data_IF_033641465788
#
_entry.id   IF_033641465788
#
_cell.length_a   1.000
_cell.length_b   1.000
_cell.length_c   1.000
_cell.angle_alpha   90.00
_cell.angle_beta   90.00
_cell.angle_gamma   90.00
#
_symmetry.space_group_name_H-M   'P 1'
#
loop_
_entity.id
_entity.type
_entity.pdbx_description
1 polymer ?
#
# COMPACT_ATOMS: atom_id res chain seq x y z
N UNK A 1 -18.85 -29.64 10.17
CA UNK A 1 -19.12 -27.85 10.35
C UNK A 1 -17.31 -27.39 10.85
N UNK A 2 -17.37 -26.75 9.56
CA UNK A 2 -15.34 -26.29 10.29
C UNK A 2 -15.24 -25.07 9.55
N UNK A 3 -15.48 -23.66 10.03
CA UNK A 3 -15.04 -22.72 9.35
C UNK A 3 -14.78 -21.85 10.75
N UNK A 4 -14.06 -22.26 11.47
CA UNK A 4 -13.31 -21.62 12.39
C UNK A 4 -11.45 -21.78 12.32
N UNK A 5 -10.63 -21.34 12.52
CA UNK A 5 -8.87 -21.53 12.62
C UNK A 5 -9.29 -20.39 13.94
N UNK A 6 -7.65 -21.05 14.48
CA UNK A 6 -7.22 -20.28 15.56
C UNK A 6 -5.86 -19.07 14.98
N UNK A 7 -6.22 -17.70 15.67
CA UNK A 7 -4.99 -16.73 15.12
C UNK A 7 -4.64 -16.55 16.67
N UNK A 8 -3.50 -16.60 16.61
CA UNK A 8 -2.65 -15.38 17.75
C UNK A 8 -2.20 -14.01 17.84
N UNK A 9 -2.99 -13.25 18.19
CA UNK A 9 -2.17 -12.00 18.73
C UNK A 9 -1.54 -11.53 19.71
N UNK A 10 -0.71 -11.52 19.99
CA UNK A 10 0.28 -11.14 20.95
C UNK A 10 0.72 -12.42 21.87
N UNK A 11 0.10 -12.66 23.55
CA UNK A 11 0.04 -13.99 23.81
C UNK A 11 -1.44 -14.34 24.04
N UNK A 12 -2.26 -13.61 23.12
CA UNK A 12 -3.53 -14.85 23.00
C UNK A 12 -4.10 -15.40 21.84
N UNK A 13 -4.66 -16.23 22.16
CA UNK A 13 -4.92 -17.33 21.36
C UNK A 13 -6.33 -17.13 21.01
N UNK A 14 -7.40 -16.80 19.93
CA UNK A 14 -8.60 -16.60 19.55
C UNK A 14 -9.25 -17.47 18.69
N UNK A 15 -10.05 -18.13 18.56
CA UNK A 15 -10.70 -18.65 17.33
C UNK A 15 -11.60 -17.71 16.47
N UNK A 16 -11.51 -17.42 14.93
CA UNK A 16 -11.84 -16.93 14.51
C UNK A 16 -12.63 -17.44 13.32
N UNK A 17 -13.83 -16.94 13.06
CA UNK A 17 -14.20 -17.14 11.86
C UNK A 17 -13.20 -17.57 10.43
N UNK A 18 -13.32 -18.63 10.17
CA UNK A 18 -12.38 -18.89 8.70
C UNK A 18 -12.67 -17.79 7.22
N UNK A 19 -13.59 -17.09 7.51
CA UNK A 19 -14.34 -15.54 6.56
C UNK A 19 -13.84 -14.51 6.81
N UNK A 20 -13.33 -14.56 8.39
CA UNK A 20 -12.75 -13.19 9.07
C UNK A 20 -11.45 -13.13 8.11
N UNK A 21 -10.95 -12.95 6.98
CA UNK A 21 -10.09 -12.80 5.73
C UNK A 21 -10.56 -11.43 5.39
N UNK A 22 -9.97 -10.40 4.61
CA UNK A 22 -9.82 -9.59 3.51
C UNK A 22 -10.23 -10.66 2.46
N UNK A 23 -11.41 -10.37 2.10
CA UNK A 23 -11.75 -11.26 1.21
C UNK A 23 -11.68 -10.45 -0.57
N UNK A 24 -11.65 -9.72 -0.51
CA UNK A 24 -11.53 -8.27 -1.45
C UNK A 24 -10.87 -6.86 -1.01
N UNK A 25 -9.48 -6.66 -1.73
CA UNK A 25 -9.32 -5.18 -1.27
C UNK A 25 -9.79 -4.24 -2.92
N UNK A 26 -10.69 -3.40 -2.89
CA UNK A 26 -10.73 -2.71 -3.83
C UNK A 26 -9.58 -1.25 -3.72
N UNK A 27 -8.81 -1.19 -4.80
CA UNK A 27 -7.56 -0.36 -5.15
C UNK A 27 -7.94 0.78 -5.81
N UNK A 28 -8.15 1.92 -4.84
CA UNK A 28 -8.20 3.16 -5.76
C UNK A 28 -7.09 4.19 -6.07
N UNK A 29 -6.61 4.67 -7.12
CA UNK A 29 -5.87 5.62 -7.51
C UNK A 29 -6.02 7.14 -7.87
N UNK A 30 -5.65 8.03 -7.11
CA UNK A 30 -6.39 9.37 -7.09
C UNK A 30 -5.65 10.29 -7.23
N UNK A 31 -5.91 11.45 -8.43
CA UNK A 31 -4.99 12.63 -8.30
C UNK A 31 -5.56 13.43 -6.83
N UNK A 32 -4.49 14.09 -6.14
CA UNK A 32 -4.34 15.20 -5.66
C UNK A 32 -4.32 17.08 -5.93
N UNK A 33 -4.03 16.38 -7.60
CA UNK A 33 -3.89 17.91 -8.23
C UNK A 33 -5.10 19.23 -7.99
N UNK A 34 -4.71 20.05 -7.69
CA UNK A 34 -5.21 21.67 -7.86
C UNK A 34 -6.24 21.85 -6.56
N UNK A 35 -6.30 22.41 -5.58
CA UNK A 35 -7.07 23.04 -4.62
C UNK A 35 -7.94 23.50 -4.91
N UNK A 36 -8.31 24.05 -6.18
CA UNK A 36 -9.47 24.97 -7.07
C UNK A 36 -10.83 24.34 -7.04
N UNK A 37 -10.89 22.58 -6.58
CA UNK A 37 -12.42 22.24 -7.06
C UNK A 37 -13.01 21.11 -5.93
N UNK A 38 -14.34 21.91 -5.27
CA UNK A 38 -14.62 21.10 -3.87
C UNK A 38 -14.94 19.76 -4.54
N UNK A 39 -14.54 19.31 -5.55
CA UNK A 39 -15.46 18.18 -6.26
C UNK A 39 -14.00 16.88 -5.25
N UNK A 40 -14.70 15.89 -5.39
CA UNK A 40 -14.04 15.00 -5.14
C UNK A 40 -12.90 14.48 -5.91
N UNK A 41 -11.77 14.52 -4.96
CA UNK A 41 -10.40 13.63 -5.95
C UNK A 41 -10.54 12.96 -7.35
N UNK A 42 -10.57 13.34 -8.36
CA UNK A 42 -10.49 12.62 -9.62
C UNK A 42 -10.09 11.05 -9.18
N UNK A 43 -10.90 9.98 -9.72
CA UNK A 43 -9.90 8.57 -10.10
C UNK A 43 -9.12 8.60 -11.32
N UNK A 44 -8.25 8.35 -10.64
CA UNK A 44 -7.26 7.96 -11.91
C UNK A 44 -6.69 6.19 -12.41
N UNK A 45 -7.33 5.40 -12.09
CA UNK A 45 -7.36 3.97 -11.80
C UNK A 45 -8.34 3.63 -10.66
N UNK A 46 -8.71 1.83 -11.29
CA UNK A 46 -9.18 0.65 -10.36
C UNK A 46 -9.04 -0.35 -10.85
N UNK A 47 -8.85 -1.04 -9.41
CA UNK A 47 -8.93 -2.34 -9.62
C UNK A 47 -9.21 -3.18 -8.36
N UNK A 48 -9.31 -4.34 -8.29
CA UNK A 48 -10.15 -5.02 -7.28
C UNK A 48 -9.18 -6.35 -6.62
N UNK A 49 -8.83 -6.62 -6.01
CA UNK A 49 -7.64 -7.91 -5.67
C UNK A 49 -8.99 -8.79 -4.43
N UNK A 50 -8.65 -10.08 -4.98
CA UNK A 50 -9.75 -10.94 -4.65
C UNK A 50 -8.63 -12.19 -3.83
N UNK A 51 -9.19 -13.33 -3.11
CA UNK A 51 -8.64 -14.32 -2.50
C UNK A 51 -7.23 -13.83 -1.87
N UNK A 52 -6.37 -15.17 -2.70
CA UNK A 52 -4.75 -14.89 -2.32
C UNK A 52 -4.40 -13.54 -2.26
N UNK A 53 -3.89 -12.92 -3.57
CA UNK A 53 -3.41 -11.99 -3.43
C UNK A 53 -4.13 -10.65 -2.57
N UNK A 54 -5.22 -10.42 -2.16
CA UNK A 54 -5.53 -9.45 -0.90
C UNK A 54 -5.39 -10.23 0.35
N UNK A 55 -4.98 -11.48 -0.02
CA UNK A 55 -4.47 -12.14 1.98
C UNK A 55 -2.80 -11.54 1.82
N UNK A 56 -2.08 -11.58 0.38
CA UNK A 56 -0.80 -11.38 0.55
C UNK A 56 -0.45 -9.93 1.05
N UNK A 57 -1.40 -9.22 -0.23
CA UNK A 57 -1.20 -7.51 0.19
C UNK A 57 -1.26 -7.15 1.33
N UNK A 58 -2.06 -7.58 2.15
CA UNK A 58 -2.46 -7.22 4.14
C UNK A 58 -1.70 -7.82 4.78
N UNK A 59 -1.45 -9.23 4.28
CA UNK A 59 0.38 -9.60 5.22
C UNK A 59 1.37 -8.79 4.77
N UNK A 60 1.62 -8.21 3.59
CA UNK A 60 2.71 -7.27 3.45
C UNK A 60 2.55 -6.01 4.00
N UNK A 61 1.76 -5.52 4.24
CA UNK A 61 1.18 -4.24 4.65
C UNK A 61 1.58 -4.27 6.61
N UNK A 62 1.01 -5.39 6.79
CA UNK A 62 1.15 -5.84 8.00
C UNK A 62 2.55 -6.26 8.79
N UNK A 63 3.44 -6.83 7.62
CA UNK A 63 4.66 -6.79 7.49
C UNK A 63 5.54 -5.77 7.66
N UNK A 64 5.14 -4.82 6.99
CA UNK A 64 5.72 -3.01 6.92
C UNK A 64 6.58 -2.73 8.57
N UNK A 65 7.67 -2.64 8.30
CA UNK A 65 8.39 -1.60 9.14
C UNK A 65 7.63 -0.56 9.83
N UNK A 66 7.27 -0.28 11.10
CA UNK A 66 6.68 1.19 11.29
C UNK A 66 7.63 2.13 11.10
N UNK A 67 6.96 3.40 10.82
CA UNK A 67 6.99 4.73 10.38
C UNK A 67 7.19 4.93 9.31
N UNK A 68 7.29 6.35 8.79
CA UNK A 68 7.16 6.63 7.57
C UNK A 68 8.60 6.88 6.58
N UNK A 69 9.00 6.93 5.58
CA UNK A 69 10.01 6.78 3.88
C UNK A 69 9.69 7.25 3.29
N UNK A 70 10.50 8.05 2.34
CA UNK A 70 10.50 9.52 2.98
C UNK A 70 9.84 10.48 3.89
N UNK A 71 10.50 11.10 5.12
CA UNK A 71 9.57 12.26 5.62
C UNK A 71 10.69 13.40 5.65
N UNK A 72 10.48 13.92 4.75
CA UNK A 72 11.79 14.86 4.97
C UNK A 72 11.46 16.63 5.28
N UNK A 73 11.56 17.31 6.45
CA UNK A 73 11.41 18.28 6.71
C UNK A 73 10.83 19.36 6.48
N UNK A 74 12.19 19.51 5.30
CA UNK A 74 12.26 20.86 4.28
C UNK A 74 10.92 20.63 2.75
N UNK A 75 10.12 20.11 3.12
CA UNK A 75 9.60 19.44 1.73
C UNK A 75 8.70 20.41 0.90
N UNK A 76 8.44 21.30 -0.23
CA UNK A 76 7.98 21.83 -0.61
C UNK A 76 6.63 20.81 -1.31
N UNK A 77 6.71 19.54 -1.79
CA UNK A 77 5.99 18.61 -2.35
C UNK A 77 5.59 17.53 -1.31
N UNK A 78 4.81 18.26 0.02
CA UNK A 78 4.55 17.30 1.28
C UNK A 78 3.78 15.99 0.65
N UNK A 79 3.06 15.74 -0.01
CA UNK A 79 1.59 15.21 -0.04
C UNK A 79 1.76 13.82 -1.41
N UNK A 80 2.53 14.64 -2.51
CA UNK A 80 2.63 14.34 -3.66
C UNK A 80 1.19 15.02 -4.16
N UNK A 81 1.10 14.53 -5.70
CA UNK A 81 0.05 15.32 -6.71
C UNK A 81 -0.82 13.63 -6.81
N UNK A 82 -0.10 12.74 -5.96
CA UNK A 82 -1.20 11.25 -5.92
C UNK A 82 -1.07 10.62 -4.77
N UNK A 83 -2.38 9.56 -4.81
CA UNK A 83 -2.56 8.48 -3.89
C UNK A 83 -3.25 7.24 -3.85
N UNK A 84 -3.05 6.45 -3.39
CA UNK A 84 -3.82 5.21 -3.50
C UNK A 84 -4.48 5.06 -2.17
N UNK A 85 -5.93 4.43 -2.04
CA UNK A 85 -6.48 4.24 -0.68
C UNK A 85 -7.37 2.86 -1.61
N UNK A 86 -6.47 2.22 -0.27
CA UNK A 86 -7.01 0.37 -0.37
C UNK A 86 -8.38 0.49 0.61
N UNK A 87 -9.48 0.06 -0.04
CA UNK A 87 -10.95 -0.57 0.59
C UNK A 87 -10.94 -2.14 0.78
N UNK A 88 -10.17 -2.32 2.44
CA UNK A 88 -9.95 -3.91 2.69
C UNK A 88 -11.57 -4.24 3.19
N UNK A 89 -11.99 -5.17 2.56
CA UNK A 89 -13.61 -5.99 2.93
C UNK A 89 -12.86 -7.37 3.71
N UNK A 90 -13.65 -7.06 4.87
CA UNK A 90 -13.97 -8.29 5.62
C UNK A 90 -15.35 -9.05 6.31
N UNK A 91 -15.74 -9.76 5.68
CA UNK A 91 -17.14 -10.17 5.85
C UNK A 91 -18.04 -8.31 6.18
N UNK A 92 -18.50 -7.79 7.39
CA UNK A 92 -19.31 -6.87 7.35
C UNK A 92 -18.66 -5.39 7.69
N UNK A 93 -16.81 -5.81 7.85
CA UNK A 93 -16.38 -4.71 8.18
C UNK A 93 -15.37 -4.37 6.77
N UNK A 94 -15.08 -2.85 6.63
CA UNK A 94 -14.78 -1.83 6.08
C UNK A 94 -13.62 -1.32 6.83
N UNK A 95 -12.46 -1.60 6.04
CA UNK A 95 -11.13 -0.64 6.53
C UNK A 95 -10.41 0.33 5.30
N UNK A 96 -10.32 1.74 5.63
CA UNK A 96 -9.45 1.38 4.97
C UNK A 96 -7.70 2.13 5.04
N UNK A 97 -7.13 2.38 3.86
CA UNK A 97 -5.79 2.05 4.01
C UNK A 97 -5.08 2.82 2.87
N UNK A 98 -4.62 4.27 3.63
CA UNK A 98 -4.05 5.32 2.96
C UNK A 98 -2.52 4.65 2.18
N UNK A 99 -2.72 5.13 0.79
CA UNK A 99 -0.88 4.50 0.42
C UNK A 99 -0.19 6.40 -0.32
N UNK A 100 0.67 6.68 0.41
CA UNK A 100 1.44 7.93 -0.46
C UNK A 100 2.59 7.76 -0.70
N UNK A 101 2.67 7.31 -2.16
CA UNK A 101 4.17 7.51 -2.44
C UNK A 101 4.85 8.39 -3.88
N UNK A 102 3.90 9.42 -3.93
CA UNK A 102 4.07 10.35 -4.75
C UNK A 102 4.72 11.72 -3.84
N UNK A 103 5.01 11.85 -3.15
CA UNK A 103 5.30 12.92 -2.17
C UNK A 103 7.02 12.99 -1.38
N UNK A 104 6.74 13.81 -0.77
CA UNK A 104 8.78 13.62 -0.28
C UNK A 104 8.09 13.73 1.75
N UNK A 105 6.77 13.23 2.13
CA UNK A 105 6.76 13.77 3.38
C UNK A 105 5.28 12.68 3.48
N UNK A 106 5.48 11.27 4.63
CA UNK A 106 4.46 10.93 5.01
C UNK A 106 4.51 9.79 3.95
N UNK A 107 5.50 9.20 3.13
CA UNK A 107 5.18 7.91 2.05
C UNK A 107 5.36 6.89 3.37
N UNK A 108 4.56 6.14 2.92
CA UNK A 108 3.87 4.73 3.60
C UNK A 108 2.67 4.21 3.16
N UNK A 109 1.99 3.36 4.17
CA UNK A 109 0.82 3.34 4.29
C UNK A 109 0.04 3.86 5.84
N UNK A 110 -0.78 4.11 5.82
CA UNK A 110 -1.61 4.73 7.56
C UNK A 110 -2.96 4.03 7.36
N UNK A 111 -3.24 3.72 7.83
CA UNK A 111 -4.79 2.10 8.55
C UNK A 111 -5.69 3.23 9.56
N UNK A 112 -4.88 4.77 9.65
CA UNK A 112 -5.82 5.68 10.67
C UNK A 112 -5.24 5.15 12.10
N UNK A 113 -4.44 3.95 12.72
CA UNK A 113 -3.71 3.48 13.75
C UNK A 113 -1.97 3.83 13.89
N UNK A 114 -1.89 3.45 12.58
CA UNK A 114 -0.68 2.51 12.68
C UNK A 114 0.10 3.07 10.70
N UNK A 115 1.43 4.11 11.11
CA UNK A 115 1.84 3.97 9.83
C UNK A 115 3.40 3.50 9.62
N UNK A 116 2.94 2.99 8.56
CA UNK A 116 4.25 1.72 7.75
C UNK A 116 4.90 1.96 6.54
N UNK A 117 6.50 1.64 6.57
CA UNK A 117 6.89 2.20 5.32
C UNK A 117 6.53 1.44 4.30
N UNK A 118 6.88 2.08 2.91
CA UNK A 118 6.48 1.47 1.97
C UNK A 118 7.36 0.61 1.68
N UNK A 119 7.09 -1.25 1.31
CA UNK A 119 8.20 -2.03 0.98
C UNK A 119 7.61 -2.47 -0.64
N UNK A 120 8.42 -2.79 -1.06
CA UNK A 120 8.58 -3.69 -2.71
C UNK A 120 7.24 -4.64 -2.30
N UNK A 121 6.74 -5.35 -1.34
CA UNK A 121 5.97 -5.83 -1.38
C UNK A 121 4.75 -5.59 -0.95
N UNK A 122 4.75 -4.29 -0.90
CA UNK A 122 3.47 -3.55 -0.77
C UNK A 122 3.06 -2.75 -2.27
N UNK A 123 4.32 -2.06 -2.53
CA UNK A 123 3.99 -1.16 -3.97
C UNK A 123 3.80 -2.43 -5.24
N UNK A 124 4.86 -2.96 -5.40
CA UNK A 124 4.80 -3.92 -6.68
C UNK A 124 3.17 -4.44 -7.23
N UNK A 125 2.39 -4.77 -6.19
CA UNK A 125 0.72 -5.35 -6.26
C UNK A 125 0.06 -3.68 -6.63
N UNK A 126 0.88 -2.41 -6.26
CA UNK A 126 -0.61 -1.66 -6.35
C UNK A 126 0.22 -0.62 -7.76
N UNK A 127 1.56 -0.85 -7.60
CA UNK A 127 1.43 0.57 -9.31
C UNK A 127 2.46 -0.12 -10.03
N UNK A 128 1.65 -1.70 -10.75
CA UNK A 128 2.15 -2.50 -11.78
C UNK A 128 0.38 -2.29 -12.87
N UNK A 129 0.31 -2.75 -14.03
CA UNK A 129 -0.99 -3.04 -14.25
C UNK A 129 -1.69 -2.31 -14.70
N UNK A 130 -2.94 -2.10 -14.29
CA UNK A 130 -3.53 -0.99 -15.04
C UNK A 130 -2.84 0.51 -13.79
N UNK A 131 -2.75 0.20 -12.65
CA UNK A 131 -1.89 2.04 -11.93
C UNK A 131 -0.64 1.62 -12.08
N UNK A 132 -0.08 1.09 -13.46
CA UNK A 132 1.82 1.78 -13.63
C UNK A 132 1.27 2.86 -13.81
N UNK A 133 2.28 3.36 -13.50
CA UNK A 133 3.03 5.09 -13.27
C UNK A 133 3.34 5.80 -14.87
N UNK A 134 3.67 6.35 -15.61
CA UNK A 134 4.23 6.99 -16.10
C UNK A 134 5.52 7.22 -16.04
N UNK A 135 6.05 7.73 -15.27
CA UNK A 135 7.58 8.46 -14.65
C UNK A 135 7.47 7.51 -12.82
N UNK A 136 8.50 7.21 -12.38
CA UNK A 136 8.77 7.25 -11.47
C UNK A 136 10.07 7.72 -10.62
N UNK A 137 10.00 8.35 -9.67
CA UNK A 137 11.30 8.80 -8.58
C UNK A 137 12.08 7.30 -8.53
N UNK A 138 13.17 7.73 -8.45
CA UNK A 138 14.33 6.29 -8.09
C UNK A 138 13.89 5.69 -6.77
N UNK A 139 13.60 5.99 -6.09
CA UNK A 139 13.29 5.49 -4.44
C UNK A 139 12.02 4.34 -4.86
N UNK A 140 10.79 4.72 -5.56
CA UNK A 140 9.54 4.00 -5.81
C UNK A 140 9.92 3.19 -6.91
N UNK A 141 11.11 3.39 -8.02
CA UNK A 141 11.17 2.69 -9.49
C UNK A 141 12.24 1.45 -8.48
N UNK A 142 12.81 1.32 -7.55
CA UNK A 142 13.70 0.56 -6.71
C UNK A 142 12.85 -0.64 -6.31
N UNK A 143 11.78 0.19 -5.48
CA UNK A 143 10.54 -0.57 -4.60
C UNK A 143 9.94 -1.97 -5.66
N UNK A 144 9.45 -1.14 -7.23
CA UNK A 144 8.59 -1.76 -7.85
C UNK A 144 9.29 -2.96 -8.92
N UNK A 145 10.31 -2.29 -9.34
CA UNK A 145 10.76 -3.22 -10.36
C UNK A 145 12.58 -3.58 -9.91
N UNK A 146 13.17 -3.43 -8.47
CA UNK A 146 13.94 -3.69 -8.14
C UNK A 146 15.53 -2.87 -8.68
N UNK A 147 16.62 -2.66 -8.18
CA UNK A 147 17.35 -2.45 -8.62
C UNK A 147 17.94 -2.93 -9.99
N UNK A 148 17.83 -1.68 -11.36
CA UNK A 148 18.17 -2.19 -12.67
C UNK A 148 20.23 -2.33 -12.17
N UNK A 149 20.47 -3.81 -12.64
CA UNK A 149 21.96 -4.09 -11.68
C UNK A 149 22.96 -3.07 -12.03
N UNK A 150 23.48 -2.32 -10.90
CA UNK A 150 24.89 -2.70 -10.73
C UNK A 150 25.81 -3.85 -10.72
N UNK A 151 26.13 -4.52 -12.20
CA UNK A 151 27.04 -5.57 -11.93
C UNK A 151 28.33 -4.63 -11.10
N UNK A 152 29.08 -4.83 -10.28
CA UNK A 152 30.20 -4.82 -9.86
C UNK A 152 31.26 -5.18 -10.79
N UNK A 153 32.11 -4.10 -11.21
CA UNK A 153 33.05 -4.65 -12.36
C UNK A 153 34.04 -5.10 -11.29
N UNK A 154 34.18 -6.76 -12.10
CA UNK A 154 35.34 -7.78 -11.31
C UNK A 154 36.37 -7.11 -11.83
N UNK A 155 37.43 -6.39 -10.69
CA UNK A 155 38.82 -6.57 -11.03
C UNK A 155 39.48 -7.58 -10.91
N UNK A 156 40.10 -8.21 -11.85
CA UNK A 156 41.30 -9.21 -11.95
C UNK A 156 42.55 -8.35 -11.82
#
# INVERSE_FOLDING_TARGET
MTGWRWESYQTVEVQVPDDWRYDSIAVGRYSLGHRSSPARAPLIASSTLTGDAAKALVAAIGAAPEGLDPDVPDCIIVYGGELIVLTMHAGDRTQEVLVRYAGCRFNGTDDGTTQRRLTAAVVRPLLTGVHQQTSYNNGLYELVFGHAGVSKPTSQ
#
